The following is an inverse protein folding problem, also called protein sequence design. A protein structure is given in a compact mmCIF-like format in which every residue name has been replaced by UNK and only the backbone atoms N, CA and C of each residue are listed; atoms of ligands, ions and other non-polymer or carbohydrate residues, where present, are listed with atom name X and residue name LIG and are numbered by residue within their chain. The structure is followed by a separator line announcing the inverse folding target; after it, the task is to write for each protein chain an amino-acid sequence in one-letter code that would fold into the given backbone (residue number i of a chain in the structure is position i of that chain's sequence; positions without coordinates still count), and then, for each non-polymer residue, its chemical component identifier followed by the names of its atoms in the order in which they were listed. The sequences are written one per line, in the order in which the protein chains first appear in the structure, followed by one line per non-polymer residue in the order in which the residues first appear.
data_IF_563066839268
#
_entry.id   IF_563066839268
#
_cell.length_a   1.000
_cell.length_b   1.000
_cell.length_c   1.000
_cell.angle_alpha   90.00
_cell.angle_beta   90.00
_cell.angle_gamma   90.00
#
_symmetry.space_group_name_H-M   'P 1'
#
loop_
_entity.id
_entity.type
_entity.pdbx_description
1 polymer ?
#
# COMPACT_ATOMS: atom_id res chain seq x y z
N UNK A 1 3.91 24.95 -2.38
CA UNK A 1 3.82 24.38 -4.03
C UNK A 1 3.53 22.87 -3.35
N UNK A 2 2.67 22.06 -4.05
CA UNK A 2 2.62 20.21 -3.66
C UNK A 2 3.36 20.27 -4.91
N UNK A 3 4.61 19.39 -4.87
CA UNK A 3 5.55 18.42 -5.76
C UNK A 3 4.45 17.86 -6.34
N UNK A 4 4.15 17.89 -7.78
CA UNK A 4 3.28 17.15 -8.53
C UNK A 4 4.54 15.69 -8.64
N UNK A 5 4.17 14.53 -7.57
CA UNK A 5 4.86 12.86 -7.08
C UNK A 5 4.72 13.02 -8.31
N UNK A 6 6.24 11.94 -9.00
CA UNK A 6 6.59 11.62 -10.42
C UNK A 6 6.24 9.78 -10.65
N UNK A 7 5.52 9.25 -9.48
CA UNK A 7 5.65 8.12 -9.41
C UNK A 7 5.32 7.43 -10.69
N UNK A 8 4.16 7.59 -11.14
CA UNK A 8 3.84 7.12 -12.64
C UNK A 8 4.94 7.32 -13.82
N UNK A 9 5.77 7.95 -13.45
CA UNK A 9 6.90 8.51 -14.24
C UNK A 9 8.18 7.19 -14.06
N UNK A 10 8.50 7.12 -12.78
CA UNK A 10 9.22 6.41 -12.33
C UNK A 10 8.55 4.47 -12.17
N UNK A 11 7.42 4.45 -12.52
CA UNK A 11 7.16 2.97 -12.46
C UNK A 11 7.91 1.84 -13.45
N UNK A 12 8.16 2.49 -14.75
CA UNK A 12 8.93 1.22 -15.09
C UNK A 12 10.37 1.21 -14.56
N UNK A 13 11.14 1.98 -13.73
CA UNK A 13 12.68 1.90 -12.91
C UNK A 13 11.94 0.89 -11.96
N UNK A 14 10.69 0.98 -11.40
CA UNK A 14 10.58 0.00 -10.25
C UNK A 14 9.96 -1.11 -10.44
N UNK A 15 9.38 -1.40 -11.76
CA UNK A 15 8.90 -2.61 -12.07
C UNK A 15 9.89 -3.80 -11.54
N UNK A 16 10.98 -4.09 -11.79
CA UNK A 16 11.87 -4.89 -10.83
C UNK A 16 11.88 -5.01 -9.62
N UNK A 17 11.16 -4.58 -8.55
CA UNK A 17 10.37 -4.14 -7.42
C UNK A 17 9.21 -5.08 -7.35
N UNK A 18 8.20 -4.60 -8.40
CA UNK A 18 7.13 -4.84 -8.70
C UNK A 18 7.05 -6.70 -8.61
N UNK A 19 7.86 -6.75 -10.03
CA UNK A 19 7.93 -8.14 -9.77
C UNK A 19 8.57 -9.19 -8.62
N UNK A 20 9.30 -8.27 -7.94
CA UNK A 20 10.03 -9.21 -7.30
C UNK A 20 8.70 -9.28 -6.40
N UNK A 21 8.27 -8.14 -5.67
CA UNK A 21 7.37 -8.41 -4.57
C UNK A 21 5.86 -9.18 -5.44
N UNK A 22 5.53 -9.22 -6.08
CA UNK A 22 4.50 -10.18 -6.11
C UNK A 22 4.82 -11.87 -6.28
N UNK A 23 6.34 -12.11 -6.60
CA UNK A 23 6.48 -13.38 -6.35
C UNK A 23 7.30 -13.46 -4.81
N UNK A 24 7.00 -12.37 -4.50
CA UNK A 24 7.30 -13.09 -2.74
C UNK A 24 6.06 -13.29 -2.35
N UNK A 25 4.75 -12.73 -2.44
CA UNK A 25 3.74 -13.02 -2.20
C UNK A 25 2.73 -14.06 -2.31
N UNK A 26 3.13 -14.76 -3.76
CA UNK A 26 3.14 -16.01 -4.12
C UNK A 26 3.84 -16.97 -3.61
N UNK A 27 5.16 -17.06 -3.45
CA UNK A 27 5.60 -17.89 -2.63
C UNK A 27 5.03 -17.84 -0.92
N UNK A 28 4.25 -16.87 -0.33
CA UNK A 28 3.34 -16.96 0.37
C UNK A 28 1.98 -17.64 0.61
N UNK A 29 1.85 -17.90 -0.67
CA UNK A 29 0.31 -18.46 -1.32
C UNK A 29 -0.39 -17.59 -1.53
N UNK A 30 0.04 -16.13 -1.94
CA UNK A 30 -1.04 -15.42 -2.60
C UNK A 30 -1.23 -15.31 -4.16
N UNK A 31 -0.99 -16.51 -5.01
CA UNK A 31 -0.48 -16.43 -6.72
C UNK A 31 -1.59 -15.76 -7.50
N UNK A 32 -3.02 -15.27 -6.75
CA UNK A 32 -3.54 -14.79 -7.08
C UNK A 32 -2.98 -12.80 -7.73
N UNK A 33 -2.34 -12.81 -6.92
CA UNK A 33 -1.57 -10.87 -6.76
C UNK A 33 -1.05 -11.16 -8.43
N UNK A 34 -1.76 -9.47 -8.71
CA UNK A 34 -0.66 -8.96 -9.77
C UNK A 34 0.32 -7.94 -9.50
N UNK A 35 1.37 -7.77 -10.34
CA UNK A 35 2.21 -6.42 -10.18
C UNK A 35 1.34 -4.92 -9.93
N UNK A 36 0.31 -4.88 -10.24
CA UNK A 36 -0.70 -3.68 -10.58
C UNK A 36 -1.58 -3.73 -9.19
N UNK A 37 -1.73 -4.67 -8.32
CA UNK A 37 -2.12 -4.70 -6.91
C UNK A 37 -0.86 -4.38 -6.08
N UNK A 38 0.63 -4.84 -6.21
CA UNK A 38 1.66 -4.12 -5.64
C UNK A 38 1.86 -2.60 -5.79
N UNK A 39 1.54 -2.42 -6.90
CA UNK A 39 1.20 -1.07 -7.38
C UNK A 39 0.63 0.08 -6.55
N UNK A 40 -0.42 0.00 -6.62
CA UNK A 40 -1.64 0.08 -6.29
C UNK A 40 -1.50 0.54 -4.70
N UNK A 41 -1.10 -0.74 -3.97
CA UNK A 41 -0.67 -1.05 -2.81
C UNK A 41 0.17 0.29 -1.79
N UNK A 42 1.12 0.12 -3.11
CA UNK A 42 2.55 1.20 -2.91
C UNK A 42 1.36 2.84 -2.75
N UNK A 43 1.14 2.80 -3.84
CA UNK A 43 0.72 4.30 -4.12
C UNK A 43 -0.13 4.67 -2.87
N UNK A 44 -1.28 3.81 -2.20
CA UNK A 44 -1.89 4.17 -1.41
C UNK A 44 -1.40 4.36 0.05
N UNK A 45 -0.14 3.88 0.02
CA UNK A 45 0.82 4.16 1.44
C UNK A 45 1.51 5.23 1.26
N UNK A 46 2.20 5.65 -0.31
CA UNK A 46 2.46 7.23 -0.63
C UNK A 46 1.37 7.96 -0.47
N UNK A 47 0.27 7.92 -0.17
CA UNK A 47 -1.03 8.90 -0.66
C UNK A 47 -0.76 9.28 1.15
N UNK A 48 -0.51 8.37 1.85
CA UNK A 48 -0.32 9.35 3.55
C UNK A 48 0.90 9.95 3.97
N UNK A 49 2.06 9.92 2.83
CA UNK A 49 3.06 10.77 3.25
C UNK A 49 3.07 12.49 2.77
N UNK A 50 3.18 13.16 3.85
CA UNK A 50 2.25 14.68 3.54
C UNK A 50 4.00 15.55 2.84
N UNK A 51 4.49 15.16 2.67
CA UNK A 51 6.29 15.91 2.43
C UNK A 51 6.54 14.84 0.79
N UNK A 52 7.40 15.37 0.05
CA UNK A 52 7.97 15.00 -1.17
C UNK A 52 8.79 14.30 -0.99
N UNK A 53 8.60 12.57 -1.42
CA UNK A 53 8.80 11.38 -1.33
C UNK A 53 10.31 11.21 -2.22
N UNK A 54 11.46 11.20 -1.88
CA UNK A 54 12.41 11.39 -3.05
C UNK A 54 12.56 9.70 -3.54
N UNK A 55 13.50 9.43 -4.73
CA UNK A 55 13.09 8.04 -5.35
C UNK A 55 13.54 6.98 -4.28
N UNK A 56 14.81 7.20 -3.34
CA UNK A 56 15.16 5.97 -2.95
C UNK A 56 13.92 6.00 -1.23
N UNK A 57 12.87 7.04 -1.55
CA UNK A 57 11.83 6.42 -0.24
C UNK A 57 11.23 6.10 -0.78
N UNK A 58 10.41 6.06 -2.17
CA UNK A 58 9.84 5.43 -2.63
C UNK A 58 9.77 4.19 -3.00
N UNK A 59 11.35 4.11 -3.25
CA UNK A 59 11.75 2.38 -3.56
C UNK A 59 11.64 2.07 -2.38
N UNK A 60 12.00 2.69 -1.12
CA UNK A 60 11.84 1.77 0.42
C UNK A 60 10.17 1.64 0.96
N UNK A 61 9.25 2.03 0.67
CA UNK A 61 7.71 2.17 0.89
C UNK A 61 7.24 0.60 -0.04
N UNK A 62 7.87 0.79 -1.24
CA UNK A 62 7.68 -0.30 -2.08
C UNK A 62 8.05 -1.86 -1.78
N UNK A 63 9.71 -1.28 -1.47
CA UNK A 63 10.18 -2.82 -1.03
C UNK A 63 9.58 -3.41 0.31
N UNK A 64 9.15 -2.28 1.69
CA UNK A 64 8.58 -2.58 3.27
C UNK A 64 6.91 -3.43 2.41
N UNK A 65 6.32 -3.44 1.05
CA UNK A 65 4.87 -4.45 1.05
C UNK A 65 4.85 -5.55 1.80
N UNK A 66 3.89 -5.44 2.49
CA UNK A 66 3.81 -7.03 3.15
C UNK A 66 2.24 -7.33 2.58
N UNK A 67 2.57 -8.85 3.08
CA UNK A 67 1.35 -9.80 2.61
C UNK A 67 -0.03 -9.15 3.74
N UNK A 68 0.37 -8.89 4.94
CA UNK A 68 -0.52 -8.15 6.36
C UNK A 68 -1.12 -6.60 5.18
N UNK A 69 -0.05 -5.90 4.91
CA UNK A 69 -0.83 -4.45 4.21
C UNK A 69 -1.57 -4.84 3.15
N UNK A 70 -1.34 -6.26 2.09
CA UNK A 70 -2.68 -6.32 0.96
C UNK A 70 -4.15 -6.91 1.73
N UNK A 71 -3.67 -8.02 2.69
CA UNK A 71 -4.90 -8.62 3.11
C UNK A 71 -5.58 -7.44 4.32
N UNK A 72 -5.03 -6.11 5.17
CA UNK A 72 -5.53 -5.35 5.02
C UNK A 72 -6.69 -4.69 4.48
N UNK A 73 -5.57 -4.26 3.43
CA UNK A 73 -6.22 -3.42 1.92
C UNK A 73 -7.59 -4.23 1.43
N UNK A 74 -7.81 -5.25 1.12
CA UNK A 74 -9.04 -6.28 0.39
C UNK A 74 -10.09 -6.47 1.80
N UNK A 75 -9.49 -6.70 3.09
CA UNK A 75 -10.28 -6.68 4.04
C UNK A 75 -11.27 -5.36 4.27
N UNK A 76 -10.62 -3.74 4.47
CA UNK A 76 -11.05 -3.16 4.45
C UNK A 76 -12.10 -2.65 3.16
N UNK A 77 -11.44 -2.94 1.64
CA UNK A 77 -12.71 -2.95 0.55
C UNK A 77 -13.70 -3.66 0.73
N UNK A 78 -13.62 -4.73 0.49
CA UNK A 78 -14.85 -5.39 1.14
C UNK A 78 -15.86 -5.31 2.18
N UNK A 79 -15.60 -4.55 3.02
CA UNK A 79 -16.55 -3.95 4.18
C UNK A 79 -16.91 -2.52 3.62
N UNK A 80 -16.08 -1.96 2.41
CA UNK A 80 -16.36 -0.81 1.95
C UNK A 80 -17.71 -0.24 1.35
N UNK A 81 -18.40 -1.69 0.70
CA UNK A 81 -19.29 -2.26 -0.18
C UNK A 81 -20.78 -2.22 0.84
N UNK A 82 -20.31 -2.45 1.83
CA UNK A 82 -21.94 -3.02 2.91
C UNK A 82 -22.54 -1.48 3.24
N UNK A 83 -24.29 -1.86 3.14
CA UNK A 83 -24.13 -0.94 3.80
C UNK A 83 -24.34 -0.23 5.13
N UNK A 84 -24.49 0.94 5.46
CA UNK A 84 -24.35 1.69 6.26
C UNK A 84 -22.23 1.77 6.81
N UNK A 85 -21.76 1.73 5.49
CA UNK A 85 -20.04 2.06 5.72
C UNK A 85 -20.25 3.45 5.13
N UNK A 86 -19.76 4.60 6.08
CA UNK A 86 -19.74 5.82 5.81
C UNK A 86 -17.96 6.80 5.48
N UNK A 87 -17.57 8.01 5.60
CA UNK A 87 -16.68 8.24 5.92
C UNK A 87 -15.90 8.51 7.22
N UNK A 88 -16.87 8.33 7.94
CA UNK A 88 -16.41 8.41 9.61
C UNK A 88 -16.57 7.18 10.21
N UNK A 89 -16.66 5.50 9.40
CA UNK A 89 -15.92 4.18 9.20
C UNK A 89 -15.10 4.22 8.82
N UNK A 90 -14.78 4.81 7.82
CA UNK A 90 -13.56 4.67 7.12
C UNK A 90 -12.12 5.24 8.12
N UNK A 91 -12.48 6.63 8.20
CA UNK A 91 -11.38 6.96 9.28
C UNK A 91 -11.30 6.56 10.49
N UNK A 92 -11.93 6.20 11.15
CA UNK A 92 -11.90 5.09 12.37
C UNK A 92 -11.42 3.54 12.27
N UNK A 93 -12.10 3.23 11.54
CA UNK A 93 -11.04 2.06 10.66
C UNK A 93 -9.62 2.05 10.76
N UNK A 94 -8.78 3.02 10.04
CA UNK A 94 -7.79 3.50 9.66
C UNK A 94 -6.89 4.06 10.92
N UNK A 95 -7.86 4.71 11.51
CA UNK A 95 -7.06 4.59 12.90
C UNK A 95 -6.87 3.70 13.84
N UNK A 96 -7.84 2.23 13.95
CA UNK A 96 -7.27 1.26 14.55
C UNK A 96 -6.32 0.74 14.14
N UNK A 97 -6.41 0.17 12.62
CA UNK A 97 -5.42 -0.33 11.94
C UNK A 97 -3.79 0.08 12.11
N UNK A 98 -4.19 1.80 12.20
CA UNK A 98 -2.41 2.17 11.88
C UNK A 98 -1.83 2.35 13.90
N UNK A 99 -3.03 1.90 14.92
CA UNK A 99 -2.89 1.54 16.22
C UNK A 99 -2.13 0.56 16.20
N UNK A 100 -2.91 -0.86 15.91
CA UNK A 100 -2.54 -2.16 16.08
C UNK A 100 -0.99 -2.69 15.17
N UNK A 101 -0.78 -1.71 13.73
CA UNK A 101 -0.03 -2.54 13.01
C UNK A 101 1.49 -1.30 12.87
N UNK A 102 0.98 0.51 12.94
CA UNK A 102 2.34 0.96 13.84
C UNK A 102 3.52 0.57 15.41
N UNK A 103 2.80 -0.22 15.81
CA UNK A 103 3.80 -1.13 16.73
C UNK A 103 4.78 -1.80 16.76
N UNK A 104 4.64 -2.25 15.22
CA UNK A 104 6.24 -2.91 15.00
C UNK A 104 7.51 -1.93 14.82
N UNK A 105 7.64 -0.56 15.04
CA UNK A 105 8.52 -0.19 14.96
C UNK A 105 9.27 0.33 16.28
N UNK A 106 9.57 -1.18 17.18
CA UNK A 106 10.58 -1.44 18.25
C UNK A 106 12.09 -1.97 18.57
#
# INVERSE_FOLDING_TARGET
MKNAQQYEVWKTDVRPILELKRDEFHLLGHEEVLEEDIWKLGMKKLQKESQYTPFYRFTNVLMRLSVTDYMNERTINAYKGMEGWSKDTDDELEGILDEVLGNENG
#
